data_IF_576712378135
#
_entry.id   IF_576712378135
#
_cell.length_a   1.000
_cell.length_b   1.000
_cell.length_c   1.000
_cell.angle_alpha   90.00
_cell.angle_beta   90.00
_cell.angle_gamma   90.00
#
_symmetry.space_group_name_H-M   'P 1'
#
loop_
_entity.id
_entity.type
_entity.pdbx_description
1 polymer ?
#
# COMPACT_ATOMS: atom_id res chain seq x y z
N UNK A 1 -32.70 -10.34 -12.84
CA UNK A 1 -31.85 -10.19 -13.59
C UNK A 1 -32.40 -9.02 -14.91
N UNK A 2 -31.87 -8.85 -15.00
CA UNK A 2 -32.48 -8.25 -16.18
C UNK A 2 -31.10 -7.93 -17.37
N UNK A 3 -30.98 -8.46 -18.43
CA UNK A 3 -30.44 -9.24 -19.25
C UNK A 3 -30.16 -7.14 -20.11
N UNK A 4 -29.07 -7.35 -19.97
CA UNK A 4 -28.75 -5.85 -20.47
C UNK A 4 -28.13 -6.00 -22.47
N UNK A 5 -28.78 -5.38 -23.12
CA UNK A 5 -29.00 -5.78 -24.14
C UNK A 5 -26.41 -5.57 -24.53
N UNK A 6 -27.18 -6.79 -25.88
CA UNK A 6 -25.29 -7.37 -25.83
C UNK A 6 -24.44 -5.72 -26.13
N UNK A 7 -24.97 -4.64 -27.18
CA UNK A 7 -24.05 -4.19 -27.11
C UNK A 7 -23.81 -2.99 -26.07
N UNK A 8 -24.40 -2.58 -24.80
CA UNK A 8 -24.34 -1.91 -23.85
C UNK A 8 -23.45 -2.41 -22.60
N UNK A 9 -23.54 -3.99 -22.69
CA UNK A 9 -22.10 -4.94 -21.59
C UNK A 9 -21.06 -4.50 -22.68
N UNK A 10 -20.74 -4.29 -23.65
CA UNK A 10 -19.41 -4.25 -24.23
C UNK A 10 -18.98 -2.94 -24.52
N UNK A 11 -20.22 -1.91 -24.26
CA UNK A 11 -19.54 -0.43 -24.15
C UNK A 11 -19.01 0.06 -22.76
N UNK A 12 -19.56 -1.29 -22.01
CA UNK A 12 -19.57 -0.56 -19.97
C UNK A 12 -18.10 -1.31 -20.08
N UNK A 13 -17.75 -2.32 -20.66
CA UNK A 13 -16.63 -3.13 -20.39
C UNK A 13 -15.45 -2.26 -20.90
N UNK A 14 -15.85 -1.38 -22.36
CA UNK A 14 -14.82 -0.91 -23.04
C UNK A 14 -14.20 0.30 -22.03
N UNK A 15 -15.15 0.84 -21.45
CA UNK A 15 -15.35 2.01 -20.37
C UNK A 15 -14.22 1.52 -19.31
N UNK A 16 -14.92 0.71 -18.70
CA UNK A 16 -13.94 -0.25 -17.65
C UNK A 16 -12.53 -0.34 -17.62
N UNK A 17 -11.94 -0.94 -19.32
CA UNK A 17 -10.90 -0.97 -19.42
C UNK A 17 -10.08 0.24 -19.92
N UNK A 18 -10.77 1.07 -20.38
CA UNK A 18 -9.91 2.47 -20.34
C UNK A 18 -9.71 3.36 -19.37
N UNK A 19 -10.52 3.29 -18.27
CA UNK A 19 -10.32 3.87 -16.95
C UNK A 19 -9.46 3.00 -16.11
N UNK A 20 -9.38 1.45 -16.09
CA UNK A 20 -8.44 0.95 -15.42
C UNK A 20 -6.93 1.25 -16.19
N UNK A 21 -6.91 1.67 -17.45
CA UNK A 21 -5.75 2.05 -17.95
C UNK A 21 -4.91 2.90 -17.78
N UNK A 22 -6.27 3.94 -17.87
CA UNK A 22 -5.92 5.28 -17.44
C UNK A 22 -4.89 5.28 -16.05
N UNK A 23 -5.68 4.59 -14.83
CA UNK A 23 -5.38 4.64 -13.53
C UNK A 23 -3.83 3.73 -13.39
N UNK A 24 -3.63 2.93 -14.20
CA UNK A 24 -2.45 2.45 -14.24
C UNK A 24 -1.45 2.91 -14.85
N UNK A 25 -1.77 3.42 -15.86
CA UNK A 25 -0.45 4.69 -16.74
C UNK A 25 -0.10 5.46 -15.75
N UNK A 26 -1.20 6.17 -14.51
CA UNK A 26 -1.33 7.26 -13.75
C UNK A 26 0.05 7.02 -12.89
N UNK A 27 -0.21 5.48 -12.04
CA UNK A 27 0.81 4.72 -11.33
C UNK A 27 1.94 4.78 -12.46
N UNK A 28 2.23 4.52 -13.01
CA UNK A 28 3.09 4.56 -14.08
C UNK A 28 4.09 5.73 -14.05
N UNK A 29 3.11 6.55 -14.81
CA UNK A 29 4.16 8.09 -14.52
C UNK A 29 4.16 8.58 -12.79
N UNK A 30 3.72 8.36 -11.81
CA UNK A 30 3.81 8.40 -10.77
C UNK A 30 5.76 7.89 -10.47
N UNK A 31 5.32 6.63 -10.54
CA UNK A 31 6.67 6.07 -10.19
C UNK A 31 8.26 6.66 -11.21
N UNK A 32 7.88 6.83 -12.35
CA UNK A 32 8.66 7.76 -13.32
C UNK A 32 9.25 9.26 -12.72
N UNK A 33 7.83 10.12 -12.13
CA UNK A 33 8.71 10.94 -11.41
C UNK A 33 8.84 10.60 -10.39
N UNK A 34 8.97 9.46 -9.47
CA UNK A 34 9.93 9.61 -8.16
C UNK A 34 11.36 9.46 -8.77
N UNK A 35 11.26 8.32 -9.45
CA UNK A 35 12.93 8.12 -9.98
C UNK A 35 13.59 9.11 -10.71
N UNK A 36 12.50 10.09 -11.84
CA UNK A 36 12.79 11.84 -11.77
C UNK A 36 13.66 12.72 -11.01
N UNK A 37 12.40 12.52 -9.49
CA UNK A 37 13.29 13.43 -8.39
C UNK A 37 13.92 12.49 -7.71
N UNK A 38 14.38 11.62 -7.25
CA UNK A 38 15.70 10.69 -7.11
C UNK A 38 16.97 11.28 -7.54
N UNK A 39 16.45 10.99 -9.19
CA UNK A 39 18.02 11.35 -9.63
C UNK A 39 18.23 13.21 -9.68
N UNK A 40 16.98 13.52 -9.57
CA UNK A 40 17.26 15.79 -9.62
C UNK A 40 17.78 15.43 -8.46
N UNK A 41 16.91 15.00 -7.37
CA UNK A 41 18.15 15.75 -5.67
C UNK A 41 19.35 14.84 -5.95
N UNK A 42 19.87 13.98 -6.29
CA UNK A 42 21.21 13.18 -6.26
C UNK A 42 21.77 14.25 -7.11
N UNK A 43 21.60 14.61 -8.32
CA UNK A 43 22.11 15.79 -9.26
C UNK A 43 22.77 16.91 -8.51
N UNK A 44 21.62 17.46 -7.99
CA UNK A 44 21.34 18.93 -7.11
C UNK A 44 22.27 18.71 -5.61
N UNK A 45 22.71 17.58 -5.42
CA UNK A 45 23.51 17.12 -4.08
C UNK A 45 24.67 18.21 -3.70
N UNK A 46 25.07 18.24 -4.78
CA UNK A 46 26.77 19.55 -4.49
C UNK A 46 26.34 20.69 -4.07
N UNK A 47 24.84 20.92 -4.73
CA UNK A 47 24.61 22.72 -5.01
C UNK A 47 24.06 22.80 -3.69
N UNK A 48 23.24 21.58 -2.91
CA UNK A 48 22.58 21.78 -1.59
C UNK A 48 23.07 21.74 -0.65
N UNK A 49 24.50 20.87 -0.74
CA UNK A 49 25.22 20.90 0.24
C UNK A 49 25.98 22.55 0.45
N UNK A 50 26.66 23.02 -0.89
CA UNK A 50 27.14 23.98 -0.64
C UNK A 50 26.65 25.37 -0.13
N UNK A 51 25.00 25.40 -0.56
CA UNK A 51 24.16 26.28 -0.05
C UNK A 51 23.68 26.10 1.52
N UNK A 52 23.27 25.05 1.88
CA UNK A 52 23.50 24.40 3.44
C UNK A 52 25.11 25.09 4.01
N UNK A 53 26.01 25.06 3.45
CA UNK A 53 27.26 25.30 4.15
C UNK A 53 27.22 26.76 4.15
N UNK A 54 26.64 27.49 3.40
CA UNK A 54 26.65 28.65 3.37
C UNK A 54 25.50 29.81 4.03
N UNK A 55 24.83 28.60 4.40
CA UNK A 55 23.67 29.21 5.17
C UNK A 55 24.09 29.41 6.71
N UNK A 56 24.31 27.82 6.80
CA UNK A 56 25.28 27.25 8.53
C UNK A 56 25.63 28.39 8.97
N UNK A 57 27.08 28.96 7.86
CA UNK A 57 28.33 29.73 8.40
C UNK A 57 27.74 31.28 8.09
N UNK A 58 27.22 31.76 7.41
CA UNK A 58 26.34 33.42 7.11
C UNK A 58 25.34 33.72 8.25
N UNK A 59 24.51 32.84 8.14
CA UNK A 59 23.00 33.10 9.16
C UNK A 59 23.27 32.22 10.48
N UNK A 60 24.08 31.60 10.59
CA UNK A 60 23.96 30.85 12.24
C UNK A 60 25.38 30.31 12.29
N UNK A 61 26.33 31.37 11.98
CA UNK A 61 27.46 31.76 12.35
C UNK A 61 28.38 30.67 13.11
N UNK A 62 28.04 29.21 11.89
CA UNK A 62 28.98 28.43 12.40
C UNK A 62 30.53 28.51 11.65
N UNK A 63 31.49 27.68 12.62
CA UNK A 63 32.59 27.66 11.72
C UNK A 63 32.35 26.50 10.70
N UNK A 64 33.24 26.62 9.88
CA UNK A 64 33.15 26.07 8.17
C UNK A 64 33.83 24.55 8.76
N UNK A 65 34.20 24.03 9.85
CA UNK A 65 34.41 22.84 10.12
C UNK A 65 32.85 22.18 10.85
N UNK A 66 32.39 22.77 11.52
CA UNK A 66 31.46 22.53 12.56
C UNK A 66 30.19 22.77 11.58
N UNK A 67 30.21 23.52 10.71
CA UNK A 67 28.69 23.32 9.31
C UNK A 67 29.01 22.13 8.83
N UNK A 68 30.31 21.62 8.27
CA UNK A 68 30.50 20.80 7.24
C UNK A 68 30.13 19.59 8.32
N UNK A 69 30.40 19.43 9.83
CA UNK A 69 29.68 17.96 10.35
C UNK A 69 28.73 18.02 10.59
N UNK A 70 27.86 18.96 11.05
CA UNK A 70 26.85 19.01 11.34
C UNK A 70 25.66 18.51 10.13
N UNK A 71 26.37 19.23 8.87
CA UNK A 71 25.64 18.81 7.51
C UNK A 71 25.85 17.63 6.99
N UNK A 72 26.84 17.59 6.88
CA UNK A 72 27.03 15.75 6.61
C UNK A 72 26.33 14.99 7.36
N UNK A 73 26.42 15.37 8.84
CA UNK A 73 25.47 14.05 9.84
C UNK A 73 24.14 14.46 9.83
N UNK A 74 23.49 15.83 9.30
CA UNK A 74 22.06 15.53 9.18
C UNK A 74 21.74 14.69 7.58
N UNK A 75 22.27 15.26 6.32
CA UNK A 75 22.23 14.37 5.03
C UNK A 75 22.59 13.27 5.10
N UNK A 76 23.03 12.90 5.40
CA UNK A 76 23.57 11.20 5.65
C UNK A 76 22.69 10.58 6.55
N UNK A 77 21.57 11.26 7.85
CA UNK A 77 21.19 10.58 8.66
C UNK A 77 19.89 9.48 7.94
N UNK A 78 19.34 8.22 8.90
CA UNK A 78 17.68 8.32 8.19
C UNK A 78 16.75 9.39 8.38
N UNK A 79 16.94 10.21 9.38
CA UNK A 79 16.15 11.05 9.45
C UNK A 79 15.84 11.74 8.46
N UNK A 80 16.58 12.22 7.81
CA UNK A 80 16.62 13.13 6.37
C UNK A 80 16.42 12.57 5.39
N UNK A 81 16.57 11.06 5.15
CA UNK A 81 16.39 9.99 3.78
C UNK A 81 14.53 10.13 4.51
N UNK A 82 14.13 9.73 5.51
CA UNK A 82 12.57 9.54 5.52
C UNK A 82 11.88 10.91 5.28
N UNK A 83 12.17 12.22 5.99
CA UNK A 83 11.46 12.92 5.31
C UNK A 83 11.17 13.66 3.77
N UNK A 84 12.52 13.24 3.46
CA UNK A 84 12.71 13.03 1.91
C UNK A 84 11.63 12.11 1.24
N UNK A 85 11.77 11.54 1.60
CA UNK A 85 10.20 10.25 0.94
C UNK A 85 9.72 10.45 1.13
N UNK A 86 9.41 10.98 2.28
CA UNK A 86 7.88 11.34 2.59
C UNK A 86 7.42 12.50 1.77
N UNK A 87 8.56 13.34 1.23
CA UNK A 87 7.88 14.45 0.89
C UNK A 87 8.03 14.05 -0.75
N UNK A 88 8.92 13.44 -1.18
CA UNK A 88 8.73 12.60 -2.46
C UNK A 88 7.30 11.98 -2.73
N UNK A 89 7.10 11.19 -2.16
CA UNK A 89 5.89 10.36 -1.64
C UNK A 89 4.57 11.41 -1.80
N UNK A 90 4.62 12.33 -0.91
CA UNK A 90 3.61 13.58 -1.64
C UNK A 90 3.69 14.07 -2.78
N UNK A 91 4.44 14.37 -3.41
CA UNK A 91 4.61 15.00 -4.38
C UNK A 91 4.72 13.81 -5.85
N UNK A 92 5.35 12.96 -5.91
CA UNK A 92 5.08 11.94 -7.33
C UNK A 92 3.45 10.99 -6.65
N UNK A 93 3.07 10.70 -6.39
CA UNK A 93 2.62 9.79 -5.87
C UNK A 93 0.75 10.29 -5.19
N UNK A 94 0.95 10.75 -3.72
CA UNK A 94 -0.58 11.45 -3.52
C UNK A 94 -0.89 12.65 -4.44
N UNK A 95 0.03 13.48 -4.90
CA UNK A 95 -0.91 14.85 -5.15
C UNK A 95 -1.43 14.18 -7.16
N UNK A 96 -0.17 13.66 -8.26
CA UNK A 96 -1.41 13.23 -9.28
C UNK A 96 -2.81 12.67 -9.28
N UNK A 97 -3.07 11.96 -7.68
CA UNK A 97 -4.20 11.57 -7.53
C UNK A 97 -5.16 12.25 -7.19
N UNK A 98 -5.09 12.91 -6.20
CA UNK A 98 -5.36 13.56 -5.47
C UNK A 98 -6.34 15.10 -6.78
N UNK A 99 -5.08 15.35 -7.80
CA UNK A 99 -5.74 16.17 -9.50
C UNK A 99 -6.41 15.47 -10.25
N UNK A 100 -5.91 14.24 -10.04
CA UNK A 100 -6.84 13.22 -10.94
C UNK A 100 -8.41 13.36 -10.35
N UNK A 101 -8.69 12.93 -8.90
CA UNK A 101 -10.05 12.58 -8.30
C UNK A 101 -10.59 13.94 -8.45
N UNK A 102 -9.79 15.01 -8.51
CA UNK A 102 -10.16 16.40 -7.93
C UNK A 102 -11.18 17.00 -9.83
N UNK A 103 -9.85 16.79 -10.96
CA UNK A 103 -10.35 17.76 -11.92
C UNK A 103 -10.71 16.63 -13.09
N UNK A 104 -10.50 14.98 -13.11
CA UNK A 104 -10.89 14.04 -14.19
C UNK A 104 -11.95 13.65 -13.64
N UNK A 105 -11.85 12.90 -12.38
CA UNK A 105 -12.88 11.70 -11.84
C UNK A 105 -14.30 12.79 -11.27
N UNK A 106 -13.49 14.42 -10.76
CA UNK A 106 -14.86 15.07 -10.03
C UNK A 106 -15.36 14.74 -9.27
N UNK A 107 -14.68 14.10 -8.06
CA UNK A 107 -15.32 13.73 -6.71
C UNK A 107 -14.30 14.54 -5.92
N UNK A 108 -15.24 15.15 -4.98
CA UNK A 108 -14.77 16.16 -3.67
C UNK A 108 -13.82 15.36 -2.36
N UNK A 109 -12.79 15.83 -2.09
CA UNK A 109 -11.87 14.90 -0.97
C UNK A 109 -12.56 14.20 -0.15
N UNK A 110 -13.55 14.58 0.36
CA UNK A 110 -14.72 14.13 1.26
C UNK A 110 -15.09 12.98 0.81
N UNK A 111 -15.65 12.65 -0.49
CA UNK A 111 -15.56 11.53 -0.82
C UNK A 111 -15.02 10.69 -1.77
N UNK A 112 -13.25 10.92 -1.88
CA UNK A 112 -12.20 10.24 -2.10
C UNK A 112 -11.95 9.95 -0.79
N UNK A 113 -11.70 10.28 0.46
CA UNK A 113 -11.25 10.03 1.46
C UNK A 113 -12.24 10.33 2.97
N UNK A 114 -13.66 9.53 2.70
CA UNK A 114 -14.63 9.17 3.80
C UNK A 114 -13.69 8.83 5.27
N UNK A 115 -12.78 9.78 5.45
CA UNK A 115 -12.47 9.37 7.10
C UNK A 115 -12.87 9.17 8.51
N UNK A 116 -14.29 10.05 8.73
CA UNK A 116 -15.11 10.47 9.40
C UNK A 116 -16.66 9.74 8.71
N UNK A 117 -17.24 9.10 9.59
CA UNK A 117 -18.67 8.67 9.34
C UNK A 117 -18.80 7.40 9.17
N UNK A 118 -19.59 6.44 8.26
CA UNK A 118 -19.33 5.17 7.87
C UNK A 118 -19.70 4.32 9.16
N UNK A 119 -20.16 3.09 8.79
CA UNK A 119 -20.61 2.11 10.06
C UNK A 119 -19.18 1.63 10.83
N UNK A 120 -19.83 1.09 12.10
CA UNK A 120 -19.60 0.78 13.21
C UNK A 120 -18.83 -0.97 12.66
N UNK A 121 -17.78 -1.48 12.88
CA UNK A 121 -17.39 -3.13 12.61
C UNK A 121 -17.77 -3.37 14.24
N UNK A 122 -18.44 -4.00 14.57
CA UNK A 122 -18.62 -4.85 15.91
C UNK A 122 -17.51 -5.62 16.43
N UNK A 123 -16.44 -6.47 15.36
CA UNK A 123 -15.10 -6.84 15.75
C UNK A 123 -13.91 -7.03 14.69
N UNK A 124 -13.48 -5.56 15.16
CA UNK A 124 -12.21 -5.71 14.02
C UNK A 124 -10.90 -6.31 14.38
N UNK A 125 -11.05 -7.44 15.55
CA UNK A 125 -10.29 -7.96 15.57
C UNK A 125 -10.44 -9.41 15.00
N UNK A 126 -11.25 -9.62 14.48
CA UNK A 126 -11.62 -10.70 13.71
C UNK A 126 -11.56 -10.91 12.27
N UNK A 127 -11.50 -8.92 11.88
CA UNK A 127 -11.79 -8.67 10.55
C UNK A 127 -9.61 -8.71 10.50
N UNK A 128 -9.04 -8.40 11.25
CA UNK A 128 -7.63 -8.23 11.67
C UNK A 128 -6.98 -9.32 11.14
N UNK A 129 -7.22 -10.66 11.90
CA UNK A 129 -6.93 -11.71 12.15
C UNK A 129 -7.19 -12.65 10.75
N UNK A 130 -8.39 -12.38 9.82
CA UNK A 130 -8.45 -13.00 9.32
C UNK A 130 -7.89 -12.60 7.80
N UNK A 131 -7.62 -10.76 7.88
CA UNK A 131 -7.13 -9.99 6.79
C UNK A 131 -5.71 -10.97 7.16
N UNK A 132 -4.93 -10.78 7.95
CA UNK A 132 -3.58 -11.32 8.47
C UNK A 132 -3.03 -12.41 7.99
N UNK A 133 -4.19 -13.30 8.31
CA UNK A 133 -4.55 -14.91 7.74
C UNK A 133 -4.35 -14.79 6.49
N UNK A 134 -4.95 -14.39 5.53
CA UNK A 134 -5.26 -14.92 3.81
C UNK A 134 -4.07 -13.97 3.16
N UNK A 135 -2.96 -12.92 4.00
CA UNK A 135 -2.01 -12.41 4.02
C UNK A 135 -0.68 -13.25 3.65
N UNK A 136 -0.78 -13.61 4.76
CA UNK A 136 0.83 -15.08 5.59
C UNK A 136 0.68 -15.60 4.16
N UNK A 137 -0.82 -16.36 4.08
CA UNK A 137 -1.25 -17.43 3.48
C UNK A 137 -0.80 -17.24 2.30
N UNK A 138 -1.01 -16.36 1.59
CA UNK A 138 -1.10 -15.62 -0.07
C UNK A 138 0.62 -15.47 -0.32
N UNK A 139 1.08 -15.22 0.57
CA UNK A 139 2.51 -14.87 0.52
C UNK A 139 3.36 -16.34 0.94
N UNK A 140 2.73 -17.15 1.34
CA UNK A 140 3.47 -18.33 1.51
C UNK A 140 3.27 -18.88 0.59
N UNK A 141 2.01 -19.04 -0.02
CA UNK A 141 1.66 -20.45 -0.93
C UNK A 141 2.68 -19.77 -2.30
N UNK A 142 2.67 -18.13 -2.56
CA UNK A 142 3.49 -17.80 -3.38
C UNK A 142 5.08 -18.39 -3.22
N UNK A 143 5.76 -18.13 -2.35
CA UNK A 143 6.80 -18.37 -2.06
C UNK A 143 7.31 -20.32 -2.34
N UNK A 144 6.14 -20.72 -1.62
CA UNK A 144 6.30 -22.60 -1.67
C UNK A 144 6.23 -23.05 -3.40
N UNK A 145 5.20 -21.79 -4.38
CA UNK A 145 5.14 -22.20 -5.81
C UNK A 145 6.48 -22.05 -6.58
N UNK A 146 6.78 -21.23 -6.13
CA UNK A 146 8.23 -20.08 -6.34
C UNK A 146 9.66 -21.22 -5.96
N UNK A 147 9.58 -21.96 -5.13
CA UNK A 147 10.94 -23.09 -4.38
C UNK A 147 10.27 -23.75 -5.51
N UNK A 148 9.36 -23.84 -5.38
CA UNK A 148 9.32 -25.55 -6.75
C UNK A 148 9.53 -25.07 -8.32
N UNK A 149 9.65 -23.73 -8.67
CA UNK A 149 9.00 -23.40 -10.18
C UNK A 149 10.68 -22.79 -10.64
N UNK A 150 10.81 -22.42 -9.67
CA UNK A 150 12.15 -20.98 -9.88
C UNK A 150 13.02 -20.96 -8.15
N UNK A 151 13.33 -22.28 -8.13
CA UNK A 151 14.11 -22.43 -6.44
C UNK A 151 15.19 -21.72 -6.03
N UNK A 152 16.26 -21.63 -7.47
CA UNK A 152 17.30 -20.50 -6.91
C UNK A 152 17.29 -19.11 -7.14
N UNK A 153 15.85 -18.81 -7.82
CA UNK A 153 15.30 -17.36 -7.58
C UNK A 153 14.65 -16.54 -6.36
N UNK A 154 14.34 -17.68 -5.54
CA UNK A 154 13.07 -17.60 -4.73
C UNK A 154 14.43 -17.47 -3.97
N UNK A 155 15.30 -18.80 -3.24
CA UNK A 155 16.22 -19.06 -2.36
C UNK A 155 17.25 -18.11 -2.28
N UNK A 156 17.46 -17.06 -3.44
CA UNK A 156 18.79 -15.86 -3.93
C UNK A 156 17.66 -14.47 -3.70
N UNK A 157 16.24 -14.49 -3.81
CA UNK A 157 15.80 -12.99 -3.55
C UNK A 157 16.27 -12.28 -2.55
N UNK A 158 16.61 -11.12 -2.92
CA UNK A 158 17.25 -10.49 -1.87
C UNK A 158 16.30 -9.96 -0.35
N UNK A 159 16.47 -9.99 0.89
CA UNK A 159 15.87 -9.91 2.08
C UNK A 159 16.22 -8.60 2.57
N UNK A 160 15.50 -7.32 3.07
CA UNK A 160 15.91 -6.16 3.26
C UNK A 160 16.71 -6.62 4.98
N UNK A 161 17.87 -6.10 4.99
CA UNK A 161 19.27 -6.25 6.04
C UNK A 161 18.25 -5.08 6.82
N UNK A 162 18.44 -5.26 8.15
CA UNK A 162 17.68 -4.63 9.22
C UNK A 162 19.40 -3.46 9.57
N UNK A 163 19.09 -2.07 9.34
CA UNK A 163 20.12 -1.42 8.94
C UNK A 163 20.08 -0.56 10.77
N UNK A 164 21.60 -0.54 11.25
CA UNK A 164 21.55 -0.18 12.64
C UNK A 164 20.70 1.07 12.64
N UNK A 165 19.67 1.43 13.40
CA UNK A 165 19.33 3.03 13.75
C UNK A 165 19.58 3.14 14.94
N UNK A 166 19.67 4.96 15.20
CA UNK A 166 19.56 5.42 16.47
C UNK A 166 17.78 5.30 16.94
N UNK A 167 17.41 5.27 17.77
CA UNK A 167 16.19 5.53 18.90
C UNK A 167 15.52 6.71 17.90
N UNK A 168 15.83 7.69 18.09
CA UNK A 168 15.20 9.31 16.82
C UNK A 168 15.36 8.43 15.59
N UNK A 169 16.19 8.06 14.89
CA UNK A 169 15.98 7.20 13.06
C UNK A 169 14.69 5.89 13.38
N UNK A 170 14.79 5.15 14.67
CA UNK A 170 13.76 4.39 14.42
C UNK A 170 12.35 4.75 14.70
N UNK A 171 12.05 6.15 15.61
CA UNK A 171 10.81 6.86 15.77
C UNK A 171 10.42 7.23 14.52
N UNK A 172 11.28 7.87 13.57
CA UNK A 172 10.89 8.65 12.17
C UNK A 172 10.54 7.53 11.01
N UNK A 173 11.56 6.89 11.04
CA UNK A 173 11.12 5.36 10.11
C UNK A 173 9.61 4.88 10.37
N UNK A 174 9.55 4.58 11.85
CA UNK A 174 8.29 3.81 12.81
C UNK A 174 7.24 4.63 12.18
N UNK A 175 6.94 6.22 12.27
CA UNK A 175 6.09 7.41 11.63
C UNK A 175 6.14 7.42 10.63
N UNK A 176 7.07 7.38 9.21
CA UNK A 176 7.00 7.48 8.35
C UNK A 176 5.97 5.96 7.64
N UNK A 177 6.46 4.91 7.67
CA UNK A 177 6.09 3.72 7.09
C UNK A 177 4.78 2.90 8.66
N UNK A 178 4.87 3.50 9.46
CA UNK A 178 3.38 2.40 10.21
C UNK A 178 2.20 3.58 10.04
N UNK A 179 2.31 5.05 10.37
CA UNK A 179 1.43 5.81 10.35
C UNK A 179 1.19 6.73 8.86
N UNK A 180 2.30 7.23 8.29
CA UNK A 180 2.11 8.26 6.77
C UNK A 180 1.82 7.50 5.67
N UNK A 181 2.63 6.54 5.59
CA UNK A 181 2.55 5.97 4.16
C UNK A 181 0.98 4.96 4.02
N UNK A 182 0.92 4.68 4.77
CA UNK A 182 -0.91 3.68 4.97
C UNK A 182 -2.06 5.06 4.58
N UNK A 183 -1.85 6.05 5.47
CA UNK A 183 -2.67 7.54 4.90
C UNK A 183 -2.64 7.69 2.77
N UNK A 184 -1.32 7.66 3.03
CA UNK A 184 -1.03 8.17 1.33
C UNK A 184 -1.72 6.83 0.34
N UNK A 185 -1.35 5.35 0.74
CA UNK A 185 -1.87 4.75 -0.13
C UNK A 185 -2.88 4.40 -0.40
N UNK A 186 -3.45 4.30 1.08
CA UNK A 186 -5.21 4.25 1.26
C UNK A 186 -5.83 4.96 0.37
N UNK A 187 -5.33 6.61 0.50
CA UNK A 187 -6.04 7.55 -0.42
C UNK A 187 -5.97 7.09 -2.05
N UNK A 188 -4.66 6.59 -2.44
CA UNK A 188 -4.67 6.16 -3.50
C UNK A 188 -5.17 4.86 -4.12
N UNK A 189 -5.02 3.80 -3.80
CA UNK A 189 -6.02 2.76 -3.86
C UNK A 189 -7.34 2.76 -3.40
N UNK A 190 -7.59 2.75 -2.18
CA UNK A 190 -8.89 2.94 -1.87
C UNK A 190 -9.49 4.04 -2.42
N UNK A 191 -9.39 5.43 -2.15
CA UNK A 191 -10.17 6.35 -2.14
C UNK A 191 -10.33 6.74 -3.61
N UNK A 192 -8.77 6.99 -4.57
CA UNK A 192 -9.22 7.17 -5.76
C UNK A 192 -8.82 5.98 -6.86
N UNK A 193 -8.45 4.88 -6.70
CA UNK A 193 -8.60 3.82 -7.69
C UNK A 193 -9.54 2.76 -7.59
N UNK A 194 -9.69 2.30 -6.17
CA UNK A 194 -10.79 1.65 -5.89
C UNK A 194 -12.19 2.56 -5.94
N UNK A 195 -12.52 3.70 -5.44
CA UNK A 195 -14.00 4.68 -5.49
C UNK A 195 -14.21 4.97 -7.08
N UNK A 196 -12.68 5.01 -7.59
CA UNK A 196 -13.49 5.25 -9.61
C UNK A 196 -14.27 3.97 -10.26
N UNK A 197 -13.55 2.66 -9.48
CA UNK A 197 -13.87 1.79 -10.32
C UNK A 197 -14.93 0.60 -9.70
N UNK A 198 -15.76 1.48 -8.71
CA UNK A 198 -16.47 0.62 -7.86
C UNK A 198 -17.71 1.17 -8.31
N UNK A 199 -18.21 1.45 -9.81
CA UNK A 199 -19.24 2.05 -10.01
C UNK A 199 -19.38 0.26 -11.61
N UNK A 200 -18.48 0.27 -11.91
CA UNK A 200 -18.07 -1.33 -12.12
C UNK A 200 -18.23 -2.91 -11.73
N UNK A 201 -18.90 -2.57 -9.94
CA UNK A 201 -18.88 -3.51 -9.56
C UNK A 201 -17.39 -3.86 -8.70
N UNK A 202 -18.41 -4.32 -7.08
CA UNK A 202 -17.43 -4.30 -6.05
C UNK A 202 -16.40 -5.60 -6.17
N UNK A 203 -16.83 -6.67 -7.21
CA UNK A 203 -15.65 -7.79 -7.44
C UNK A 203 -14.26 -6.95 -8.57
N UNK A 204 -14.84 -6.30 -9.45
CA UNK A 204 -13.89 -5.74 -10.20
C UNK A 204 -12.86 -4.96 -9.64
N UNK A 205 -13.49 -3.56 -8.94
CA UNK A 205 -12.80 -2.91 -8.36
C UNK A 205 -11.77 -2.85 -7.37
N UNK A 206 -12.40 -4.27 -6.46
CA UNK A 206 -11.58 -4.78 -5.32
C UNK A 206 -10.16 -5.31 -6.01
N UNK A 207 -10.72 -6.29 -6.66
CA UNK A 207 -9.34 -7.03 -7.51
C UNK A 207 -8.60 -6.36 -8.21
N UNK A 208 -9.12 -5.47 -8.88
CA UNK A 208 -7.97 -4.48 -9.68
C UNK A 208 -7.68 -3.55 -8.81
N UNK A 209 -8.08 -2.71 -8.38
CA UNK A 209 -7.22 -2.13 -7.01
C UNK A 209 -6.28 -2.88 -6.25
N UNK A 210 -6.69 -4.03 -5.57
CA UNK A 210 -6.16 -4.92 -5.01
C UNK A 210 -4.42 -5.44 -5.85
N UNK A 211 -4.84 -5.59 -7.09
CA UNK A 211 -3.64 -6.11 -8.20
C UNK A 211 -2.90 -4.62 -8.27
N UNK A 212 -2.78 -3.73 -8.55
CA UNK A 212 -2.25 -2.51 -8.76
C UNK A 212 -1.84 -2.08 -7.68
N UNK A 213 -2.73 -2.93 -6.22
CA UNK A 213 -1.87 -2.36 -5.09
C UNK A 213 -0.68 -3.33 -4.77
N UNK A 214 -0.57 -4.58 -4.98
CA UNK A 214 -0.16 -5.89 -5.30
C UNK A 214 1.43 -5.63 -5.95
N UNK A 215 1.42 -4.98 -7.45
CA UNK A 215 1.97 -4.69 -8.31
C UNK A 215 2.99 -3.35 -7.74
N UNK A 216 2.71 -2.91 -7.27
CA UNK A 216 3.17 -1.66 -6.37
C UNK A 216 4.70 -1.78 -5.35
N UNK A 217 4.61 -3.10 -4.36
CA UNK A 217 4.85 -3.97 -4.14
C UNK A 217 6.33 -4.95 -4.65
N UNK A 218 7.76 -4.47 -4.04
CA UNK A 218 8.64 -5.35 -4.74
C UNK A 218 8.90 -6.70 -4.92
N UNK A 219 9.29 -7.53 -5.63
CA UNK A 219 9.01 -9.20 -5.00
C UNK A 219 7.74 -9.71 -4.84
N UNK A 220 8.03 -11.58 -5.46
CA UNK A 220 6.70 -11.65 -5.75
C UNK A 220 6.10 -12.60 -4.50
N UNK A 221 5.92 -12.68 -3.37
CA UNK A 221 6.11 -13.10 -2.31
C UNK A 221 5.22 -11.74 -1.39
N UNK A 222 6.00 -10.46 -1.40
CA UNK A 222 5.51 -9.38 -0.83
C UNK A 222 4.18 -8.55 -1.87
N UNK A 223 4.25 -9.30 -3.29
CA UNK A 223 2.75 -8.85 -4.08
C UNK A 223 1.76 -9.54 -3.40
N UNK A 224 2.12 -10.51 -3.54
CA UNK A 224 1.06 -12.12 -3.20
C UNK A 224 0.25 -11.53 -1.63
N UNK A 225 1.04 -10.73 -0.62
CA UNK A 225 1.02 -10.65 0.88
C UNK A 225 0.02 -8.88 0.22
N UNK A 226 0.70 -8.33 -0.52
CA UNK A 226 -0.18 -7.16 -0.35
C UNK A 226 -1.41 -6.88 -1.60
N UNK A 227 -1.48 -8.02 -2.51
CA UNK A 227 -2.77 -8.16 -3.03
C UNK A 227 -3.74 -8.86 -1.90
N UNK A 228 -3.57 -9.53 -1.29
CA UNK A 228 -4.44 -10.60 -0.11
C UNK A 228 -4.74 -9.32 0.72
N UNK A 229 -3.74 -8.50 1.32
CA UNK A 229 -4.20 -7.29 2.30
C UNK A 229 -5.35 -6.33 0.95
N UNK A 230 -4.88 -5.51 0.45
CA UNK A 230 -5.48 -4.78 -0.67
C UNK A 230 -6.91 -5.29 -0.72
N UNK A 231 -6.81 -6.51 -0.90
CA UNK A 231 -8.50 -7.09 -1.15
C UNK A 231 -9.38 -6.97 0.38
N UNK A 232 -8.78 -7.26 1.23
CA UNK A 232 -9.21 -7.21 2.79
C UNK A 232 -9.80 -5.64 3.06
N UNK A 233 -8.38 -4.66 2.30
CA UNK A 233 -9.10 -3.50 2.73
C UNK A 233 -9.67 -2.91 2.19
N UNK A 234 -10.08 -3.28 0.40
CA UNK A 234 -11.36 -2.65 -0.22
C UNK A 234 -12.48 -3.05 0.47
N UNK A 235 -12.44 -4.47 0.79
CA UNK A 235 -14.00 -5.40 1.41
C UNK A 235 -14.02 -4.47 2.49
N UNK A 236 -13.45 -4.25 3.44
CA UNK A 236 -13.44 -3.15 4.86
C UNK A 236 -14.12 -1.87 4.42
N UNK A 237 -13.10 -1.54 3.64
CA UNK A 237 -13.76 0.18 2.74
C UNK A 237 -15.11 0.23 2.67
N UNK A 238 -15.62 -0.95 1.84
CA UNK A 238 -16.94 -1.10 0.69
C UNK A 238 -17.99 -1.69 2.00
N UNK A 239 -17.81 -2.10 2.66
CA UNK A 239 -18.60 -2.60 4.19
C UNK A 239 -19.03 -1.65 4.65
N UNK A 240 -18.21 -0.83 5.31
CA UNK A 240 -18.20 0.28 6.22
C UNK A 240 -18.39 1.66 5.78
N UNK A 241 -17.70 1.91 4.49
CA UNK A 241 -18.50 3.46 4.05
C UNK A 241 -17.20 4.00 4.35
N UNK A 242 -16.41 4.01 5.46
CA UNK A 242 -15.23 4.49 5.60
C UNK A 242 -13.88 4.11 5.80
N UNK A 243 -12.61 4.98 5.60
CA UNK A 243 -11.64 4.37 4.81
C UNK A 243 -10.65 4.31 5.96
N UNK A 244 -11.17 4.51 6.93
CA UNK A 244 -10.46 4.95 8.64
C UNK A 244 -10.06 3.53 8.55
N UNK A 245 -10.95 2.68 8.21
CA UNK A 245 -10.61 0.73 9.02
C UNK A 245 -9.89 0.08 8.30
N UNK A 246 -9.22 0.54 6.64
CA UNK A 246 -8.86 0.04 6.04
C UNK A 246 -6.83 0.65 6.20
N UNK A 247 -7.34 1.97 6.58
CA UNK A 247 -5.60 2.73 7.37
C UNK A 247 -5.57 2.37 8.46
N UNK A 248 -6.12 2.01 9.61
CA UNK A 248 -6.00 1.52 10.87
C UNK A 248 -5.40 0.01 10.50
N UNK A 249 -6.32 -0.98 9.46
CA UNK A 249 -5.42 -2.47 9.18
C UNK A 249 -4.34 -2.23 8.41
N UNK A 250 -3.87 -1.17 7.58
CA UNK A 250 -2.62 -1.14 6.95
C UNK A 250 -1.71 -0.68 8.08
N UNK A 251 -1.80 -0.02 8.55
CA UNK A 251 -0.71 0.81 9.76
C UNK A 251 -0.94 -0.19 10.93
N UNK A 252 -1.88 -1.19 11.39
CA UNK A 252 -0.99 -2.21 11.74
C UNK A 252 -0.06 -3.29 11.29
N UNK A 253 -0.53 -3.68 9.78
CA UNK A 253 0.40 -4.38 9.41
C UNK A 253 1.87 -4.01 8.97
N UNK A 254 1.92 -2.94 8.75
CA UNK A 254 3.04 -2.34 8.49
C UNK A 254 3.79 -2.08 10.22
N UNK A 255 3.35 -1.96 10.82
CA UNK A 255 3.52 -1.92 12.60
C UNK A 255 4.23 -3.29 12.81
N UNK A 256 3.74 -4.72 12.12
CA UNK A 256 4.29 -5.85 12.59
C UNK A 256 5.53 -6.15 11.97
N UNK A 257 5.29 -5.44 10.51
CA UNK A 257 6.25 -5.67 9.79
C UNK A 257 7.83 -4.72 9.96
N UNK A 258 7.33 -3.56 10.60
CA UNK A 258 8.55 -2.91 11.28
C UNK A 258 8.76 -3.43 12.36
N UNK A 259 8.16 -4.17 13.45
CA UNK A 259 8.52 -5.14 14.60
C UNK A 259 9.73 -5.65 14.39
N UNK A 260 9.37 -6.76 13.37
CA UNK A 260 10.14 -7.98 12.89
C UNK A 260 11.12 -7.48 12.12
N UNK A 261 10.80 -6.87 11.17
CA UNK A 261 11.94 -6.75 9.83
C UNK A 261 13.04 -5.48 10.37
N UNK A 262 12.85 -4.32 11.18
CA UNK A 262 13.29 -3.46 11.68
C UNK A 262 13.74 -3.53 13.38
N UNK A 263 12.73 -3.43 13.76
CA UNK A 263 12.95 -3.05 15.39
C UNK A 263 13.84 -3.92 16.22
N UNK A 264 13.24 -5.44 16.43
CA UNK A 264 13.93 -6.54 17.09
C UNK A 264 15.03 -6.96 16.62
N UNK A 265 15.34 -6.87 15.45
CA UNK A 265 16.80 -6.94 14.90
C UNK A 265 18.03 -5.58 15.25
N UNK A 266 17.42 -4.71 15.56
CA UNK A 266 18.40 -3.87 16.49
C UNK A 266 18.68 -4.26 17.96
N UNK A 267 17.66 -4.99 18.37
CA UNK A 267 17.92 -5.56 19.92
C UNK A 267 18.14 -6.56 20.86
N UNK A 268 17.45 -7.83 19.89
CA UNK A 268 17.24 -9.11 20.34
C UNK A 268 18.15 -10.14 19.12
N UNK A 269 18.50 -11.16 19.63
CA UNK A 269 19.27 -12.36 19.32
C UNK A 269 18.18 -13.01 18.02
N UNK A 270 18.53 -13.47 17.44
CA UNK A 270 18.33 -14.06 16.30
C UNK A 270 17.83 -15.46 16.61
N UNK A 271 18.15 -16.15 18.04
CA UNK A 271 17.12 -17.20 18.12
C UNK A 271 15.42 -16.49 18.72
N UNK A 272 16.19 -15.65 19.77
CA UNK A 272 14.52 -14.58 20.14
C UNK A 272 13.54 -14.56 19.22
N UNK A 273 14.45 -13.77 18.00
CA UNK A 273 13.55 -13.38 16.60
C UNK A 273 12.65 -14.84 16.20
N UNK A 274 13.23 -15.61 15.66
CA UNK A 274 12.96 -16.97 15.35
C UNK A 274 11.86 -17.40 16.25
N UNK A 275 12.30 -17.66 17.57
CA UNK A 275 11.08 -18.08 18.99
C UNK A 275 9.87 -17.00 18.70
N UNK A 276 10.05 -15.11 18.61
CA UNK A 276 9.00 -15.07 18.51
C UNK A 276 8.24 -14.75 16.96
N UNK A 277 9.08 -14.83 16.33
CA UNK A 277 8.48 -15.03 14.88
C UNK A 277 7.18 -16.81 14.87
N UNK A 278 7.54 -17.56 15.14
CA UNK A 278 7.11 -18.52 15.04
C UNK A 278 5.51 -18.35 15.99
N UNK A 279 5.92 -17.94 18.00
CA UNK A 279 4.54 -17.33 18.24
C UNK A 279 3.63 -16.60 17.88
N UNK A 280 4.30 -15.71 17.30
CA UNK A 280 3.14 -14.82 16.23
C UNK A 280 2.59 -15.81 15.19
N UNK A 281 3.27 -16.49 14.16
CA UNK A 281 2.51 -17.50 13.53
C UNK A 281 1.41 -18.26 13.73
N UNK A 282 1.80 -18.40 14.95
CA UNK A 282 0.89 -19.76 15.53
C UNK A 282 -0.73 -18.55 16.22
N UNK A 283 -0.33 -17.43 17.05
CA UNK A 283 -1.18 -16.70 17.29
C UNK A 283 -1.65 -16.16 15.98
N UNK A 284 -0.94 -15.98 14.86
CA UNK A 284 -2.11 -15.25 13.44
C UNK A 284 -2.70 -15.95 13.06
N UNK A 285 -2.22 -17.53 12.95
CA UNK A 285 -2.93 -18.76 12.42
C UNK A 285 -4.38 -18.73 13.32
N UNK A 286 -4.10 -19.28 14.93
CA UNK A 286 -5.36 -19.14 15.62
C UNK A 286 -6.12 -17.80 15.82
N UNK A 287 -6.17 -17.02 15.46
CA UNK A 287 -6.59 -15.26 15.21
C UNK A 287 -7.67 -15.35 14.36
N UNK A 288 -6.74 -15.75 13.02
CA UNK A 288 -7.14 -15.46 11.75
C UNK A 288 -8.14 -16.83 11.33
N UNK A 289 -7.97 -17.77 11.95
CA UNK A 289 -9.20 -18.82 11.94
C UNK A 289 -10.08 -18.91 12.76
N UNK A 290 -10.25 -18.28 13.94
CA UNK A 290 -11.43 -17.74 14.52
C UNK A 290 -12.12 -16.65 14.24
N UNK A 291 -11.28 -15.48 13.04
CA UNK A 291 -11.89 -14.54 12.66
C UNK A 291 -12.79 -14.98 11.26
N UNK A 292 -11.76 -15.84 10.61
CA UNK A 292 -13.00 -16.24 9.53
C UNK A 292 -13.90 -16.93 10.10
N UNK A 293 -14.19 -17.71 10.94
CA UNK A 293 -15.39 -18.34 11.67
C UNK A 293 -16.03 -17.66 11.86
N UNK A 294 -15.95 -16.60 12.76
CA UNK A 294 -16.59 -15.34 12.77
C UNK A 294 -17.02 -14.19 11.69
N UNK A 295 -16.73 -14.33 11.07
CA UNK A 295 -16.79 -13.76 9.34
C UNK A 295 -18.14 -14.50 8.81
N UNK A 296 -17.40 -15.68 8.24
CA UNK A 296 -19.17 -16.83 8.22
C UNK A 296 -20.34 -16.78 8.44
N UNK A 297 -19.85 -16.78 10.23
CA UNK A 297 -21.15 -16.85 11.22
C UNK A 297 -22.11 -15.53 10.82
N UNK A 298 -21.02 -13.93 11.04
CA UNK A 298 -21.86 -13.18 10.73
C UNK A 298 -22.17 -12.42 9.08
N UNK A 299 -22.13 -12.99 8.19
CA UNK A 299 -22.33 -13.17 7.10
C UNK A 299 -23.95 -13.68 7.21
N UNK A 300 -23.84 -15.14 7.39
CA UNK A 300 -25.05 -15.81 7.82
C UNK A 300 -26.30 -15.08 8.46
N UNK A 301 -25.90 -14.39 9.32
CA UNK A 301 -26.71 -13.91 10.13
C UNK A 301 -27.30 -12.04 10.31
N UNK A 302 -26.33 -11.74 8.94
CA UNK A 302 -26.63 -10.03 8.66
C UNK A 302 -25.85 -9.23 10.32
N UNK A 303 -25.51 -9.82 10.76
CA UNK A 303 -24.99 -9.38 12.10
C UNK A 303 -23.73 -8.45 12.13
N UNK A 304 -23.22 -8.46 10.99
CA UNK A 304 -21.63 -7.85 11.03
C UNK A 304 -21.80 -6.04 11.44
N UNK A 305 -22.93 -5.53 11.56
CA UNK A 305 -22.43 -4.24 11.71
C UNK A 305 -23.59 -4.10 12.85
N UNK A 306 -23.48 -2.59 13.74
CA UNK A 306 -24.31 -1.99 14.77
C UNK A 306 -25.46 -1.76 13.71
N UNK A 307 -26.80 -1.86 14.13
CA UNK A 307 -28.09 -1.31 13.14
C UNK A 307 -27.60 0.17 13.55
N UNK A 308 -27.74 0.86 12.29
CA UNK A 308 -28.27 2.02 12.04
C UNK A 308 -29.39 2.18 11.11
N UNK A 309 -30.03 3.19 11.22
CA UNK A 309 -31.34 3.38 10.79
C UNK A 309 -30.94 3.41 9.38
N UNK A 310 -32.20 2.94 8.25
CA UNK A 310 -32.41 3.19 7.09
C UNK A 310 -32.40 3.99 5.98
N UNK A 311 -31.48 5.28 6.62
CA UNK A 311 -31.98 6.33 5.87
C UNK A 311 -30.40 6.72 5.33
N UNK A 312 -29.32 6.18 5.80
CA UNK A 312 -28.25 6.20 5.24
C UNK A 312 -27.53 5.39 4.00
N UNK A 313 -28.37 4.36 3.73
CA UNK A 313 -28.37 3.39 2.13
C UNK A 313 -27.55 4.81 1.10
N UNK A 314 -26.23 4.78 1.30
CA UNK A 314 -25.40 5.45 0.26
C UNK A 314 -25.77 4.36 -0.81
N UNK A 315 -26.00 4.47 -2.05
CA UNK A 315 -26.50 3.79 -3.31
C UNK A 315 -24.92 3.31 -3.71
N UNK A 316 -24.51 1.93 -3.01
CA UNK A 316 -23.45 1.05 -2.81
C UNK A 316 -23.27 0.36 -4.46
N UNK A 317 -22.82 0.36 -5.41
CA UNK A 317 -22.69 0.18 -6.75
C UNK A 317 -23.91 -0.77 -7.08
N UNK A 318 -23.89 -0.51 -8.43
CA UNK A 318 -25.36 -1.45 -9.08
C UNK A 318 -25.20 -2.94 -9.53
N UNK A 319 -25.43 -3.88 -8.63
CA UNK A 319 -24.82 -5.44 -8.85
C UNK A 319 -25.28 -5.63 -10.13
N UNK A 320 -26.06 -5.12 -10.87
CA UNK A 320 -26.54 -5.70 -11.53
C UNK A 320 -25.67 -5.33 -13.45
N UNK A 321 -24.22 -5.07 -12.98
CA UNK A 321 -23.37 -4.84 -14.39
C UNK A 321 -22.36 -4.89 -13.54
N UNK A 322 -21.90 -6.86 -13.60
CA UNK A 322 -20.25 -7.18 -13.10
C UNK A 322 -19.42 -6.84 -14.57
N UNK A 323 -18.63 -6.16 -14.56
CA UNK A 323 -17.73 -6.13 -15.58
C UNK A 323 -16.81 -7.31 -14.77
N UNK A 324 -16.56 -8.23 -16.06
CA UNK A 324 -15.66 -9.35 -15.95
C UNK A 324 -13.80 -8.69 -15.98
N UNK A 325 -13.21 -9.45 -15.18
CA UNK A 325 -11.50 -9.11 -15.02
C UNK A 325 -11.58 -8.87 -16.22
N UNK A 326 -10.94 -10.04 -17.25
CA UNK A 326 -10.34 -9.08 -18.44
C UNK A 326 -10.73 -8.12 -19.09
N UNK A 327 -11.05 -7.45 -18.35
CA UNK A 327 -11.55 -5.92 -18.60
C UNK A 327 -9.92 -5.17 -17.83
N UNK A 328 -9.41 -5.45 -16.79
CA UNK A 328 -8.19 -5.06 -16.11
C UNK A 328 -6.90 -5.21 -17.01
N UNK A 329 -7.05 -6.17 -17.73
CA UNK A 329 -5.95 -5.93 -18.86
C UNK A 329 -6.42 -5.45 -20.19
N UNK A 330 -5.31 -4.49 -19.89
CA UNK A 330 -5.09 -3.26 -20.42
C UNK A 330 -3.96 -2.66 -20.92
N UNK A 331 -3.61 -1.71 -21.99
CA UNK A 331 -2.33 -0.99 -22.01
C UNK A 331 -1.53 -0.44 -21.16
N UNK A 332 -2.16 0.09 -20.54
CA UNK A 332 -1.67 0.51 -19.11
C UNK A 332 -1.28 -0.30 -18.20
N UNK A 333 -2.32 -0.97 -17.94
CA UNK A 333 -1.87 -2.51 -16.77
C UNK A 333 -1.24 -3.46 -16.91
N UNK A 334 -1.25 -3.39 -18.70
CA UNK A 334 -0.11 -4.67 -18.81
C UNK A 334 1.95 -4.05 -19.00
N UNK A 335 1.84 -2.60 -18.82
CA UNK A 335 2.67 -1.93 -19.19
C UNK A 335 3.34 -1.33 -17.17
N UNK A 336 2.44 -1.72 -16.47
CA UNK A 336 2.65 -1.65 -14.81
C UNK A 336 3.18 -3.09 -14.53
N UNK A 337 2.55 -4.30 -14.83
CA UNK A 337 3.14 -5.38 -15.01
C UNK A 337 4.00 -5.73 -15.45
N UNK A 338 4.75 -5.30 -16.48
CA UNK A 338 6.16 -5.18 -17.12
C UNK A 338 7.09 -4.78 -16.11
N UNK A 339 6.54 -3.17 -15.45
CA UNK A 339 7.52 -2.24 -14.49
C UNK A 339 7.97 -3.32 -13.42
N UNK A 340 7.10 -3.75 -12.88
CA UNK A 340 6.83 -5.00 -11.89
C UNK A 340 7.87 -6.42 -11.96
N UNK A 341 7.68 -6.94 -13.34
CA UNK A 341 8.86 -7.85 -13.62
C UNK A 341 10.33 -7.11 -13.62
N UNK A 342 10.63 -6.12 -14.45
CA UNK A 342 11.67 -5.38 -14.64
C UNK A 342 12.39 -4.99 -13.27
N UNK A 343 11.01 -4.43 -12.00
CA UNK A 343 11.96 -4.52 -10.54
C UNK A 343 11.98 -5.34 -9.90
N UNK A 344 11.63 -6.10 -10.01
CA UNK A 344 11.73 -7.49 -9.62
C UNK A 344 12.91 -8.25 -9.75
N UNK A 345 13.30 -8.25 -11.20
CA UNK A 345 14.79 -8.16 -11.92
C UNK A 345 15.68 -7.91 -11.36
N UNK A 346 15.42 -6.46 -11.10
CA UNK A 346 16.55 -5.36 -10.80
C UNK A 346 16.92 -5.64 -9.27
N UNK A 347 16.08 -5.67 -8.76
CA UNK A 347 16.27 -6.02 -6.83
C UNK A 347 17.13 -7.45 -6.92
N UNK A 348 16.65 -8.13 -7.36
CA UNK A 348 17.09 -9.43 -7.59
C UNK A 348 18.92 -9.58 -7.89
N UNK A 349 18.62 -9.14 -8.91
CA UNK A 349 20.42 -8.74 -9.55
C UNK A 349 21.26 -7.75 -8.80
N UNK A 350 20.64 -6.59 -8.04
CA UNK A 350 21.51 -5.85 -7.50
C UNK A 350 21.45 -5.44 -5.96
N UNK A 351 20.35 -6.01 -5.30
CA UNK A 351 19.95 -5.89 -4.09
C UNK A 351 19.58 -4.42 -3.69
N UNK A 352 18.25 -3.84 -3.23
CA UNK A 352 18.14 -2.48 -2.57
C UNK A 352 18.48 -2.55 -1.00
#
# INVERSE_FOLDING_TARGET
MTNLPFDQTKIIKKRARRETSALAALLLSTTALSYLLYFAASFWKPFLDSAALHLLTRCFSFSITDARLFWSTLSESEIWTQFFSMAAELITFFLPFALFSKYIDKRPFDEVFPFCGGRKIKNFIAIFGCQMLMANAASLLCSTIGDFVAPDFFANFPTEQAKSMSGSELLVYFLSLCVFTPFVEEFVFRGAIFGTLRKYGFAYAAVASALLFGLAHGGPSSMAYAFASGFAFAAVYEITGSIRYSVLLHAINNTVSFLFGTFFPQFASDSFIESATLIYDLFIGALGFWGFVYLLRSLGNKKMYEDEPESEKTSVSDPSRPVTLSAFFSVGTVFYILLFLYNTVLIYNYGY
#
